data_IF_123318084442
#
_entry.id   IF_123318084442
#
_cell.length_a   1.000
_cell.length_b   1.000
_cell.length_c   1.000
_cell.angle_alpha   90.00
_cell.angle_beta   90.00
_cell.angle_gamma   90.00
#
_symmetry.space_group_name_H-M   'P 1'
#
loop_
_entity.id
_entity.type
_entity.pdbx_description
1 polymer ?
#
# COMPACT_ATOMS: atom_id res chain seq x y z
N UNK A 1 -28.56 -67.49 53.40
CA UNK A 1 -29.40 -66.82 54.04
C UNK A 1 -28.98 -65.25 53.48
N UNK A 2 -29.35 -64.70 52.81
CA UNK A 2 -30.92 -63.58 52.22
C UNK A 2 -31.22 -63.11 51.25
N UNK A 3 -32.36 -63.27 50.17
CA UNK A 3 -32.30 -62.42 48.97
C UNK A 3 -32.79 -61.07 48.78
N UNK A 4 -33.22 -60.90 47.57
CA UNK A 4 -33.69 -59.49 47.76
C UNK A 4 -32.89 -58.09 47.21
N UNK A 5 -33.33 -57.06 46.14
CA UNK A 5 -34.32 -57.06 45.10
C UNK A 5 -34.04 -57.22 43.89
N UNK A 6 -35.18 -56.56 43.10
CA UNK A 6 -35.50 -56.51 42.32
C UNK A 6 -35.55 -55.28 40.95
N UNK A 7 -35.15 -55.35 39.78
CA UNK A 7 -35.84 -54.45 38.62
C UNK A 7 -34.66 -52.46 38.79
N UNK A 8 -34.67 -52.17 37.24
CA UNK A 8 -35.50 -52.34 36.51
C UNK A 8 -34.59 -51.16 35.06
N UNK A 9 -34.61 -51.52 33.98
CA UNK A 9 -34.26 -51.47 32.65
C UNK A 9 -34.46 -49.82 32.29
N UNK A 10 -33.56 -48.72 32.07
CA UNK A 10 -33.37 -47.72 31.57
C UNK A 10 -32.78 -47.57 30.00
N UNK A 11 -33.01 -47.52 29.27
CA UNK A 11 -32.47 -47.36 27.85
C UNK A 11 -31.66 -45.81 27.88
N UNK A 12 -31.40 -45.83 25.96
CA UNK A 12 -31.43 -44.60 25.68
C UNK A 12 -29.43 -43.96 25.79
N UNK A 13 -29.07 -43.99 24.56
CA UNK A 13 -27.81 -43.05 24.38
C UNK A 13 -26.82 -43.55 23.39
N UNK A 14 -27.59 -43.45 22.09
CA UNK A 14 -26.37 -43.78 21.46
C UNK A 14 -26.25 -42.51 20.84
N UNK A 15 -24.59 -42.29 21.10
CA UNK A 15 -23.70 -41.05 20.82
C UNK A 15 -23.06 -41.73 19.79
N UNK A 16 -23.58 -41.02 18.52
CA UNK A 16 -22.95 -41.01 17.08
C UNK A 16 -21.80 -40.03 16.99
N UNK A 17 -20.57 -40.03 17.25
CA UNK A 17 -19.23 -39.84 17.02
C UNK A 17 -19.21 -39.93 15.46
N UNK A 18 -19.91 -38.52 15.07
CA UNK A 18 -19.35 -38.20 13.63
C UNK A 18 -17.94 -37.58 13.62
N UNK A 19 -17.11 -38.49 13.04
CA UNK A 19 -15.42 -38.05 12.81
C UNK A 19 -15.69 -37.70 11.28
N UNK A 20 -16.22 -36.83 10.66
CA UNK A 20 -15.70 -36.44 9.31
C UNK A 20 -14.59 -35.44 9.31
N UNK A 21 -13.58 -36.64 9.28
CA UNK A 21 -12.16 -35.57 8.20
C UNK A 21 -12.33 -34.96 6.93
N UNK A 22 -12.43 -34.19 6.46
CA UNK A 22 -12.26 -33.70 5.56
C UNK A 22 -12.79 -32.47 4.65
N UNK A 23 -12.21 -31.21 4.78
CA UNK A 23 -11.48 -30.48 3.47
C UNK A 23 -11.66 -29.55 4.06
N UNK A 24 -10.70 -28.72 4.58
CA UNK A 24 -10.10 -27.36 4.63
C UNK A 24 -9.76 -26.96 3.36
N UNK A 25 -11.05 -26.40 2.49
CA UNK A 25 -10.74 -25.76 1.22
C UNK A 25 -9.83 -24.23 1.89
N UNK A 26 -8.61 -24.40 1.82
CA UNK A 26 -7.95 -22.90 2.29
C UNK A 26 -8.19 -22.18 0.51
N UNK A 27 -8.99 -21.83 0.29
CA UNK A 27 -9.48 -20.64 -0.72
C UNK A 27 -8.96 -19.40 -0.12
N UNK A 28 -7.22 -19.48 -0.93
CA UNK A 28 -6.22 -18.56 -0.91
C UNK A 28 -6.90 -17.43 -1.79
N UNK A 29 -7.86 -16.60 -1.35
CA UNK A 29 -7.78 -15.07 -1.74
C UNK A 29 -6.49 -14.51 -2.08
N UNK A 30 -6.46 -15.10 -3.89
CA UNK A 30 -5.41 -13.83 -4.12
C UNK A 30 -6.14 -12.15 -3.78
N UNK A 31 -5.60 -11.68 -2.99
CA UNK A 31 -5.51 -10.39 -2.89
C UNK A 31 -5.34 -9.43 -4.28
N UNK A 32 -6.27 -9.36 -5.04
CA UNK A 32 -5.93 -8.61 -6.28
C UNK A 32 -5.58 -7.15 -5.71
N UNK A 33 -4.71 -6.36 -5.90
CA UNK A 33 -4.38 -5.25 -5.43
C UNK A 33 -5.12 -4.06 -6.28
N UNK A 34 -6.30 -3.33 -5.37
CA UNK A 34 -6.98 -2.80 -6.05
C UNK A 34 -6.64 -1.90 -6.55
N UNK A 35 -6.18 -1.80 -8.02
CA UNK A 35 -6.29 -1.16 -8.71
C UNK A 35 -6.71 0.90 -8.67
N UNK A 36 -5.83 1.16 -8.92
CA UNK A 36 -6.41 3.25 -8.99
C UNK A 36 -7.24 3.08 -9.90
N UNK A 37 -8.25 4.13 -9.48
CA UNK A 37 -9.15 4.54 -10.21
C UNK A 37 -8.69 5.60 -11.02
N UNK A 38 -9.06 6.35 -12.09
CA UNK A 38 -8.18 7.47 -12.45
C UNK A 38 -8.90 8.57 -11.70
N UNK A 39 -7.89 9.95 -11.84
CA UNK A 39 -7.68 11.08 -10.68
C UNK A 39 -6.08 10.81 -10.23
N UNK A 40 -6.03 11.54 -8.60
CA UNK A 40 -5.43 11.76 -8.01
C UNK A 40 -5.38 11.25 -6.79
N UNK A 41 -3.84 10.68 -6.19
CA UNK A 41 -3.88 9.88 -4.59
C UNK A 41 -3.10 10.16 -4.43
N UNK A 42 -3.13 10.50 -3.06
CA UNK A 42 -1.90 10.74 -1.60
C UNK A 42 -1.64 9.47 -1.55
N UNK A 43 -0.57 9.37 -1.76
CA UNK A 43 0.57 7.88 -1.13
C UNK A 43 1.07 7.79 -0.31
N UNK A 44 1.13 7.10 1.12
CA UNK A 44 1.91 7.10 2.26
C UNK A 44 2.56 5.66 2.32
N UNK A 45 3.50 5.60 2.70
CA UNK A 45 4.86 4.41 2.25
C UNK A 45 5.54 4.38 3.58
N UNK A 46 5.99 3.50 4.34
CA UNK A 46 7.04 3.39 5.24
C UNK A 46 8.55 3.21 4.47
N UNK A 47 9.79 3.86 4.68
CA UNK A 47 11.09 3.27 3.81
C UNK A 47 11.69 3.60 5.55
N UNK A 48 12.70 3.16 5.37
CA UNK A 48 13.48 3.17 6.56
C UNK A 48 12.60 3.34 8.09
N UNK A 49 13.18 4.38 8.76
CA UNK A 49 12.75 4.68 10.08
C UNK A 49 11.67 6.27 9.54
N UNK A 50 11.03 6.22 8.38
CA UNK A 50 10.38 7.79 8.26
C UNK A 50 9.05 7.39 7.32
N UNK A 51 7.61 7.70 7.80
CA UNK A 51 6.66 7.69 6.39
C UNK A 51 7.21 8.86 5.71
N UNK A 52 6.81 8.49 4.24
CA UNK A 52 7.62 8.78 2.99
C UNK A 52 5.65 9.04 2.49
N UNK A 53 6.23 9.80 0.89
CA UNK A 53 4.27 10.53 0.41
C UNK A 53 5.06 10.90 -0.99
N UNK A 54 3.82 10.75 -1.53
CA UNK A 54 3.92 10.85 -2.88
C UNK A 54 2.28 11.16 -3.45
N UNK A 55 2.23 12.35 -4.59
CA UNK A 55 0.75 12.01 -5.47
C UNK A 55 1.16 10.73 -6.50
N UNK A 56 -0.06 10.32 -6.63
CA UNK A 56 -0.46 9.44 -7.88
C UNK A 56 -0.82 10.21 -8.88
N UNK A 57 -0.90 10.25 -9.98
CA UNK A 57 -1.87 10.66 -10.77
C UNK A 57 -2.27 9.46 -12.24
N UNK A 58 -3.28 9.25 -11.72
CA UNK A 58 -3.61 7.68 -12.96
C UNK A 58 -3.93 8.56 -13.91
N UNK A 59 -4.27 8.74 -15.19
CA UNK A 59 -5.15 8.98 -16.46
C UNK A 59 -6.32 8.07 -16.94
N UNK A 60 -7.21 8.66 -17.10
CA UNK A 60 -8.48 8.31 -17.24
C UNK A 60 -8.54 6.76 -18.33
N UNK A 61 -7.37 6.49 -19.58
CA UNK A 61 -7.15 5.90 -20.33
C UNK A 61 -6.47 4.64 -19.76
N UNK A 62 -6.21 4.61 -17.92
CA UNK A 62 -5.54 3.59 -17.53
C UNK A 62 -6.32 2.35 -17.29
N UNK A 63 -7.77 2.64 -17.26
CA UNK A 63 -8.78 1.45 -16.81
C UNK A 63 -8.82 0.45 -17.44
N UNK A 64 -8.23 -1.30 -16.97
CA UNK A 64 -8.15 -1.88 -17.90
C UNK A 64 -7.31 -2.28 -18.84
N UNK A 65 -6.35 -1.45 -18.82
CA UNK A 65 -4.47 -1.89 -19.28
C UNK A 65 -3.48 -2.60 -18.33
N UNK A 66 -3.23 -3.74 -18.21
CA UNK A 66 -2.08 -4.23 -17.69
C UNK A 66 -0.76 -3.98 -17.55
N UNK A 67 -0.43 -2.65 -18.27
CA UNK A 67 1.01 -2.57 -18.86
C UNK A 67 1.00 -0.95 -18.65
N UNK A 68 1.03 -0.01 -17.95
CA UNK A 68 1.32 1.79 -18.26
C UNK A 68 2.74 2.12 -18.06
N UNK A 69 3.35 2.73 -18.06
CA UNK A 69 4.55 3.89 -18.13
C UNK A 69 4.52 4.50 -16.86
N UNK A 70 5.56 4.49 -15.85
CA UNK A 70 5.34 5.80 -14.76
C UNK A 70 6.30 6.59 -14.88
N UNK A 71 5.80 7.46 -14.96
CA UNK A 71 6.83 8.69 -14.47
C UNK A 71 7.07 9.69 -13.44
N UNK A 72 8.48 9.07 -12.14
CA UNK A 72 8.81 9.56 -11.43
C UNK A 72 9.02 11.26 -11.74
N UNK A 73 8.31 12.51 -11.05
CA UNK A 73 8.68 13.66 -11.08
C UNK A 73 8.86 14.29 -10.24
N UNK A 74 10.07 14.97 -10.22
CA UNK A 74 10.55 15.65 -8.70
C UNK A 74 10.37 16.85 -8.80
N UNK A 75 10.07 17.33 -7.44
CA UNK A 75 10.20 18.90 -7.32
C UNK A 75 11.55 19.07 -6.92
N UNK A 76 11.87 20.29 -6.86
CA UNK A 76 13.06 21.41 -6.78
C UNK A 76 13.32 21.23 -5.63
N UNK A 77 14.49 21.87 -5.00
CA UNK A 77 14.78 22.10 -3.57
C UNK A 77 13.88 23.39 -3.24
N UNK A 78 13.25 22.71 -1.87
CA UNK A 78 12.60 23.59 -1.55
C UNK A 78 10.54 23.52 -1.46
N UNK A 79 10.51 22.69 -2.61
CA UNK A 79 9.51 22.40 -3.37
C UNK A 79 8.98 21.39 -2.26
N UNK A 80 7.71 20.69 -2.75
CA UNK A 80 6.99 19.63 -2.31
C UNK A 80 6.64 19.00 -3.67
N UNK A 81 5.89 17.58 -3.55
CA UNK A 81 5.35 17.02 -5.01
C UNK A 81 3.77 17.71 -4.95
N UNK A 82 3.00 18.49 -4.36
CA UNK A 82 2.10 18.61 -5.09
C UNK A 82 2.43 20.29 -5.71
N UNK A 83 3.48 21.33 -5.23
CA UNK A 83 3.48 22.16 -6.22
C UNK A 83 4.59 21.78 -7.18
N UNK A 84 5.23 20.52 -7.59
CA UNK A 84 5.37 19.87 -8.26
C UNK A 84 4.30 19.71 -9.79
N UNK A 85 3.39 19.43 -9.14
CA UNK A 85 1.98 18.68 -10.36
C UNK A 85 1.60 20.12 -10.34
N UNK A 86 1.27 21.12 -10.08
CA UNK A 86 0.81 22.45 -10.23
C UNK A 86 1.60 23.14 -11.60
N UNK A 87 2.71 22.82 -10.92
CA UNK A 87 4.22 23.82 -11.87
C UNK A 87 4.13 23.16 -12.87
N UNK A 88 4.32 21.47 -13.13
CA UNK A 88 5.12 20.90 -14.28
C UNK A 88 3.78 20.59 -15.35
N UNK A 89 2.36 20.67 -15.20
CA UNK A 89 1.19 20.45 -15.90
C UNK A 89 1.57 18.97 -16.11
N UNK A 90 2.27 17.95 -15.72
CA UNK A 90 2.13 16.60 -16.50
C UNK A 90 1.55 16.14 -16.38
N UNK A 91 -0.16 16.11 -15.44
CA UNK A 91 -1.72 15.39 -15.42
C UNK A 91 -1.50 15.57 -16.55
N UNK A 92 -1.78 16.90 -17.79
CA UNK A 92 -2.64 16.60 -18.53
C UNK A 92 -1.59 15.97 -20.06
N UNK A 93 -0.36 16.01 -19.80
CA UNK A 93 0.59 15.08 -20.36
C UNK A 93 0.35 13.59 -20.84
N UNK A 94 0.44 13.43 -19.09
CA UNK A 94 -0.17 11.87 -18.57
C UNK A 94 -1.76 11.72 -18.99
N UNK A 95 -2.63 12.21 -18.98
CA UNK A 95 -3.75 11.88 -19.82
C UNK A 95 -3.75 11.31 -21.34
N UNK A 96 -2.58 12.24 -21.64
CA UNK A 96 -2.70 12.04 -22.99
C UNK A 96 -2.14 10.97 -24.01
N UNK A 97 -0.70 10.96 -23.17
CA UNK A 97 0.11 9.90 -23.54
C UNK A 97 -0.33 8.63 -22.83
N UNK A 98 -0.68 8.67 -21.84
CA UNK A 98 -0.93 7.53 -21.49
C UNK A 98 0.12 6.56 -20.22
N UNK A 99 0.15 7.19 -19.33
CA UNK A 99 1.08 7.21 -18.49
C UNK A 99 1.13 8.02 -16.70
N UNK A 100 1.03 6.81 -15.78
CA UNK A 100 1.17 7.44 -14.53
C UNK A 100 2.02 8.49 -14.43
N UNK A 101 1.85 9.55 -13.22
CA UNK A 101 2.85 10.60 -12.95
C UNK A 101 2.96 10.30 -11.32
N UNK A 102 3.84 10.57 -10.65
CA UNK A 102 4.20 10.06 -9.37
C UNK A 102 4.75 11.69 -8.83
N UNK A 103 4.38 12.12 -7.77
CA UNK A 103 4.73 13.31 -7.94
C UNK A 103 5.40 13.01 -6.13
N UNK A 104 6.53 13.21 -5.87
CA UNK A 104 6.92 12.50 -4.90
C UNK A 104 7.78 13.77 -3.91
N UNK A 105 7.22 13.57 -2.83
CA UNK A 105 7.91 14.23 -1.30
C UNK A 105 9.08 13.75 -0.95
N UNK A 106 10.14 15.12 -0.78
CA UNK A 106 11.30 14.88 -0.26
C UNK A 106 11.61 14.60 1.29
N UNK A 107 12.06 15.23 2.09
CA UNK A 107 12.36 15.12 3.29
C UNK A 107 12.32 16.73 4.26
N UNK A 108 11.87 17.15 4.86
CA UNK A 108 12.17 18.47 5.94
C UNK A 108 12.02 18.54 7.14
N UNK A 109 12.30 19.26 7.45
CA UNK A 109 11.94 19.77 9.12
C UNK A 109 9.95 20.43 9.85
N UNK A 110 9.58 20.81 8.33
CA UNK A 110 8.92 21.88 8.61
C UNK A 110 7.18 21.73 7.62
N UNK A 111 7.19 19.96 8.18
CA UNK A 111 6.03 19.39 7.82
C UNK A 111 6.22 19.60 5.66
N UNK A 112 5.20 20.19 5.21
CA UNK A 112 5.05 19.45 3.50
C UNK A 112 5.81 21.31 2.94
N UNK A 113 7.00 21.51 3.78
CA UNK A 113 7.31 22.71 3.34
C UNK A 113 8.93 22.63 3.35
N UNK A 114 9.54 22.89 1.89
CA UNK A 114 11.14 23.01 2.56
C UNK A 114 11.60 22.01 2.36
N UNK A 115 10.72 21.22 1.72
CA UNK A 115 11.35 20.11 1.66
C UNK A 115 12.25 19.91 0.40
N UNK A 116 13.54 18.68 0.71
CA UNK A 116 14.65 18.10 0.25
C UNK A 116 15.14 16.88 -0.32
N UNK A 117 15.90 17.09 -1.44
CA UNK A 117 16.93 15.47 -1.53
C UNK A 117 17.93 15.16 -1.13
N UNK A 118 18.34 14.30 -0.83
CA UNK A 118 19.83 13.66 -0.41
C UNK A 118 20.57 13.62 -2.07
N UNK A 119 20.62 14.99 -2.63
CA UNK A 119 21.20 15.09 -3.42
C UNK A 119 23.05 14.88 -3.52
N UNK A 120 23.59 14.67 -2.82
CA UNK A 120 25.01 14.19 -2.50
C UNK A 120 25.85 15.76 -2.49
N UNK A 121 25.25 16.61 -2.45
CA UNK A 121 25.76 18.10 -2.37
C UNK A 121 25.14 18.99 -0.85
N UNK A 122 25.76 20.10 -0.83
CA UNK A 122 26.01 20.61 0.59
C UNK A 122 24.41 21.30 1.38
N UNK A 123 23.82 20.72 2.41
CA UNK A 123 23.24 21.85 3.39
C UNK A 123 21.93 21.60 3.43
N UNK A 124 21.52 21.27 2.67
CA UNK A 124 19.66 20.68 2.93
C UNK A 124 19.65 19.76 4.08
N UNK A 125 18.33 19.73 4.48
CA UNK A 125 17.94 18.99 5.61
C UNK A 125 18.60 17.12 5.24
N UNK A 126 17.65 16.74 3.79
CA UNK A 126 17.64 15.34 3.58
C UNK A 126 19.13 14.57 3.31
N UNK A 127 20.26 15.76 2.92
CA UNK A 127 21.53 15.24 2.58
C UNK A 127 22.08 15.08 3.93
N UNK A 128 22.33 16.28 5.31
CA UNK A 128 22.39 16.18 6.21
C UNK A 128 21.87 15.57 7.21
N UNK A 129 20.66 14.94 7.14
CA UNK A 129 20.64 13.60 7.93
C UNK A 129 20.59 12.26 7.29
N UNK A 130 21.67 12.30 5.77
CA UNK A 130 21.76 11.53 4.72
C UNK A 130 20.83 10.37 4.71
N UNK A 131 19.42 10.99 4.36
CA UNK A 131 18.27 10.40 3.61
C UNK A 131 18.36 8.78 2.32
N UNK A 132 17.91 8.49 2.75
CA UNK A 132 17.59 7.41 1.69
C UNK A 132 16.99 7.91 0.27
N UNK A 133 16.80 8.77 -0.15
CA UNK A 133 15.47 9.11 -1.42
C UNK A 133 15.71 8.47 -1.99
N UNK A 134 17.07 7.33 -2.81
CA UNK A 134 17.20 6.51 -3.54
C UNK A 134 16.54 5.07 -3.69
N UNK A 135 16.63 4.64 -2.34
CA UNK A 135 15.57 3.41 -1.77
C UNK A 135 14.26 4.16 -1.59
N UNK A 136 13.76 5.27 -1.27
CA UNK A 136 12.46 5.30 -1.22
C UNK A 136 11.77 5.09 -2.21
N UNK A 137 12.59 5.61 -3.41
CA UNK A 137 11.74 5.90 -5.12
C UNK A 137 11.79 4.32 -5.79
N UNK A 138 12.87 3.47 -5.02
CA UNK A 138 12.60 2.12 -5.38
C UNK A 138 11.56 1.46 -4.71
N UNK A 139 10.98 1.55 -3.49
CA UNK A 139 10.35 1.00 -2.47
C UNK A 139 8.75 0.63 -3.02
#
# INVERSE_FOLDING_TARGET
>A
MTRIFRFLKFSAGIIVIAIAVGCVVFVGGIARGSYLSPGNHPITLSHGDRERSAIVHVPPRAVGKSEIPVIINFHGGGGHGGNEQEYSLMDKLADRETFVAVYSNGTGRFGNRLLTWNAGACCAYAMSNNVDDVGFVRA
#
